data_IF_417362278764
#
_entry.id   IF_417362278764
#
_cell.length_a   1.000
_cell.length_b   1.000
_cell.length_c   1.000
_cell.angle_alpha   90.00
_cell.angle_beta   90.00
_cell.angle_gamma   90.00
#
_symmetry.space_group_name_H-M   'P 1'
#
loop_
_entity.id
_entity.type
_entity.pdbx_description
1 polymer ?
#
# COMPACT_ATOMS: atom_id res chain seq x y z
N UNK A 1 -31.73 -12.44 -5.55
CA UNK A 1 -31.17 -11.22 -6.58
C UNK A 1 -29.70 -10.70 -5.34
N UNK A 2 -30.05 -10.08 -4.51
CA UNK A 2 -28.82 -9.25 -4.11
C UNK A 2 -27.69 -9.78 -4.18
N UNK A 3 -27.35 -10.98 -3.91
CA UNK A 3 -25.84 -11.60 -4.62
C UNK A 3 -24.79 -11.51 -6.14
N UNK A 4 -25.56 -10.84 -6.59
CA UNK A 4 -25.34 -11.03 -8.03
C UNK A 4 -24.15 -9.42 -8.51
N UNK A 5 -25.18 -8.39 -7.77
CA UNK A 5 -24.71 -7.04 -7.96
C UNK A 5 -23.57 -6.87 -6.55
N UNK A 6 -23.27 -7.39 -5.27
CA UNK A 6 -22.06 -7.40 -4.81
C UNK A 6 -20.53 -7.92 -5.30
N UNK A 7 -20.76 -8.79 -6.51
CA UNK A 7 -20.12 -9.64 -6.90
C UNK A 7 -19.12 -8.65 -8.10
N UNK A 8 -19.57 -8.01 -8.35
CA UNK A 8 -19.09 -7.12 -9.41
C UNK A 8 -18.89 -5.80 -8.63
N UNK A 9 -18.57 -5.64 -7.75
CA UNK A 9 -18.50 -4.08 -7.43
C UNK A 9 -16.85 -3.53 -7.19
N UNK A 10 -17.01 -1.94 -7.77
CA UNK A 10 -15.30 -1.69 -7.56
C UNK A 10 -15.41 -0.77 -6.15
N UNK A 11 -14.11 -0.89 -5.55
CA UNK A 11 -14.15 -0.36 -4.38
C UNK A 11 -13.12 0.36 -4.62
N UNK A 12 -13.32 1.71 -4.31
CA UNK A 12 -12.37 2.84 -4.38
C UNK A 12 -12.07 3.30 -3.34
N UNK A 13 -10.91 2.65 -2.88
CA UNK A 13 -9.91 2.45 -1.76
C UNK A 13 -8.77 4.28 -1.36
N UNK A 14 -8.72 4.63 -0.19
CA UNK A 14 -7.31 5.50 0.13
C UNK A 14 -6.69 4.69 1.08
N UNK A 15 -5.61 4.46 0.84
CA UNK A 15 -4.19 4.15 1.23
C UNK A 15 -3.51 5.04 1.76
N UNK A 16 -2.68 5.26 3.28
CA UNK A 16 -2.39 6.28 3.75
C UNK A 16 -1.64 5.46 4.94
N UNK A 17 -0.10 5.86 4.68
CA UNK A 17 0.96 5.46 6.06
C UNK A 17 0.67 6.69 6.88
N UNK A 18 1.03 5.49 8.13
CA UNK A 18 0.67 6.42 9.58
C UNK A 18 1.89 6.84 9.72
N UNK A 19 1.63 7.69 10.66
CA UNK A 19 2.49 8.53 11.27
C UNK A 19 3.69 9.34 10.67
N UNK A 20 3.33 9.62 9.74
CA UNK A 20 4.51 10.16 8.44
C UNK A 20 3.12 11.83 8.35
N UNK A 21 3.97 12.56 8.56
CA UNK A 21 3.22 14.26 7.89
C UNK A 21 4.32 15.05 7.17
N UNK A 22 3.48 15.73 6.06
CA UNK A 22 3.28 15.84 5.67
C UNK A 22 2.31 13.95 5.25
N UNK A 23 1.07 13.54 5.02
CA UNK A 23 0.71 12.26 4.44
C UNK A 23 1.24 11.85 3.09
N UNK A 24 2.00 10.87 2.99
CA UNK A 24 2.04 9.68 1.91
C UNK A 24 1.15 8.91 1.65
N UNK A 25 0.10 9.18 1.02
CA UNK A 25 -1.19 8.49 0.62
C UNK A 25 -1.67 7.79 -0.87
N UNK A 26 -2.09 7.08 -1.30
CA UNK A 26 -2.64 6.40 -2.80
C UNK A 26 -4.17 6.60 -3.13
N UNK A 27 -4.57 6.80 -3.87
CA UNK A 27 -6.09 6.42 -4.09
C UNK A 27 -6.40 5.48 -5.22
N UNK A 28 -7.06 4.54 -5.15
CA UNK A 28 -7.02 2.85 -6.42
C UNK A 28 -7.85 2.53 -6.11
N UNK A 29 -8.52 2.21 -7.55
CA UNK A 29 -10.07 1.36 -7.77
C UNK A 29 -9.85 0.34 -8.12
N UNK A 30 -10.01 -0.48 -7.33
CA UNK A 30 -10.23 -1.88 -8.05
C UNK A 30 -11.44 -2.71 -7.48
N UNK A 31 -11.29 -4.15 -8.16
CA UNK A 31 -12.89 -5.04 -8.38
C UNK A 31 -12.67 -5.91 -6.73
N UNK A 32 -13.99 -5.68 -6.33
CA UNK A 32 -14.29 -6.22 -4.58
C UNK A 32 -13.80 -7.89 -4.78
N UNK A 33 -13.94 -8.19 -6.11
CA UNK A 33 -13.10 -10.12 -5.98
C UNK A 33 -11.83 -10.41 -5.70
N UNK A 34 -10.79 -8.90 -5.79
CA UNK A 34 -9.47 -9.17 -5.62
C UNK A 34 -9.21 -10.18 -4.33
N UNK A 35 -8.18 -11.15 -4.80
CA UNK A 35 -8.10 -11.31 -2.90
C UNK A 35 -6.87 -10.17 -2.29
N UNK A 36 -7.00 -10.75 -0.66
CA UNK A 36 -6.06 -9.65 -0.15
C UNK A 36 -4.19 -9.94 -0.53
N UNK A 37 -3.99 -11.11 -1.22
CA UNK A 37 -2.98 -10.83 -1.93
C UNK A 37 -2.71 -9.93 -3.28
N UNK A 38 -3.96 -9.92 -4.21
CA UNK A 38 -4.07 -9.20 -5.28
C UNK A 38 -3.83 -7.51 -4.83
N UNK A 39 -4.68 -7.29 -4.02
CA UNK A 39 -4.18 -6.20 -3.10
C UNK A 39 -2.95 -5.85 -2.57
N UNK A 40 -2.46 -6.28 -1.66
CA UNK A 40 -0.77 -6.35 -1.68
C UNK A 40 -0.17 -5.90 -2.88
N UNK A 41 -0.01 -6.94 -3.38
CA UNK A 41 0.47 -6.70 -4.84
C UNK A 41 -0.24 -5.53 -5.60
N UNK A 42 -0.80 -4.70 -5.56
CA UNK A 42 -1.12 -3.40 -6.05
C UNK A 42 -0.54 -2.33 -5.58
N UNK A 43 -0.92 -3.07 -3.59
CA UNK A 43 -0.40 -1.83 -2.67
C UNK A 43 1.39 -1.60 -2.72
N UNK A 44 1.93 -2.89 -3.25
CA UNK A 44 3.50 -2.95 -3.14
C UNK A 44 4.27 -1.90 -4.79
N UNK A 45 2.90 -1.91 -6.04
CA UNK A 45 3.67 -1.18 -6.80
C UNK A 45 2.72 0.28 -6.70
N UNK A 46 1.50 0.98 -6.01
CA UNK A 46 1.13 2.33 -6.03
C UNK A 46 2.31 3.07 -4.70
N UNK A 47 2.72 2.13 -3.55
CA UNK A 47 3.84 2.60 -2.70
C UNK A 47 4.93 2.92 -3.25
N UNK A 48 5.40 1.72 -4.60
CA UNK A 48 6.74 1.81 -4.65
C UNK A 48 7.77 0.93 -4.22
N UNK A 49 7.39 0.01 -3.62
CA UNK A 49 8.02 -1.13 -2.84
C UNK A 49 8.33 -1.96 -4.12
N UNK A 50 9.37 -3.03 -3.26
CA UNK A 50 9.74 -4.66 -4.17
C UNK A 50 9.21 -5.72 -3.56
N UNK A 51 8.62 -5.89 -2.80
CA UNK A 51 7.69 -7.10 -2.29
C UNK A 51 9.06 -8.29 -1.38
N UNK A 52 9.85 -7.24 -0.84
CA UNK A 52 10.74 -8.02 -0.52
C UNK A 52 11.31 -8.11 1.26
N UNK A 53 9.88 -8.11 1.87
CA UNK A 53 9.81 -8.25 3.50
C UNK A 53 8.41 -9.15 3.38
N UNK A 54 8.07 -9.28 5.05
CA UNK A 54 6.94 -9.53 5.52
C UNK A 54 6.04 -8.62 5.93
N UNK A 55 4.40 -9.31 4.99
CA UNK A 55 3.23 -8.28 5.68
C UNK A 55 2.11 -9.17 6.10
N UNK A 56 1.33 -8.48 6.31
CA UNK A 56 -0.11 -8.70 7.00
C UNK A 56 -1.09 -7.37 6.58
N UNK A 57 -2.57 -8.05 6.56
CA UNK A 57 -3.88 -6.95 6.87
C UNK A 57 -4.43 -7.77 8.00
N UNK A 58 -4.67 -6.56 8.54
CA UNK A 58 -5.55 -6.86 9.83
C UNK A 58 -6.82 -6.53 9.85
N UNK A 59 -8.23 -7.05 9.79
CA UNK A 59 -9.00 -6.73 9.38
C UNK A 59 -10.30 -7.06 10.18
N UNK A 60 -10.76 -6.46 11.34
CA UNK A 60 -11.95 -6.33 12.40
C UNK A 60 -11.13 -7.29 13.07
N UNK A 61 -9.51 -7.31 13.90
CA UNK A 61 -9.11 -7.79 14.78
C UNK A 61 -8.17 -9.49 13.97
N UNK A 62 -8.65 -9.36 12.93
CA UNK A 62 -7.59 -10.95 12.41
C UNK A 62 -6.71 -9.97 11.31
N UNK A 63 -5.84 -11.29 11.56
CA UNK A 63 -4.83 -11.48 10.58
C UNK A 63 -4.55 -12.24 9.27
N UNK A 64 -4.23 -11.43 8.46
CA UNK A 64 -4.41 -11.90 6.87
C UNK A 64 -2.19 -11.70 6.38
N UNK A 65 -2.05 -12.98 5.83
CA UNK A 65 -0.79 -12.86 5.19
C UNK A 65 -0.75 -14.45 4.61
N UNK A 66 -0.12 -15.36 4.01
CA UNK A 66 0.25 -16.44 4.05
C UNK A 66 1.05 -16.89 5.07
N UNK A 67 0.54 -18.24 5.38
CA UNK A 67 0.47 -18.60 6.60
C UNK A 67 2.15 -18.84 6.34
N UNK A 68 2.45 -18.93 7.71
CA UNK A 68 4.38 -19.35 7.94
C UNK A 68 4.77 -19.87 9.28
N UNK A 69 4.30 -21.41 8.53
CA UNK A 69 4.72 -22.59 9.82
C UNK A 69 6.32 -22.68 10.46
N UNK A 70 7.08 -21.62 9.99
CA UNK A 70 8.59 -21.64 10.76
C UNK A 70 8.62 -20.34 12.03
N UNK A 71 7.73 -19.29 11.82
CA UNK A 71 8.05 -18.31 12.66
C UNK A 71 6.53 -18.23 13.57
N UNK A 72 5.39 -19.63 13.53
CA UNK A 72 4.63 -20.04 14.45
C UNK A 72 3.41 -18.65 14.03
N UNK A 73 3.65 -17.86 12.77
CA UNK A 73 2.18 -17.04 12.41
C UNK A 73 0.76 -18.03 11.84
N UNK A 74 -0.25 -17.71 12.76
CA UNK A 74 -1.26 -18.41 12.62
C UNK A 74 -1.91 -17.52 12.20
N UNK A 75 -1.46 -16.77 10.43
CA UNK A 75 -2.67 -15.83 9.30
C UNK A 75 -3.49 -17.20 8.53
N UNK A 76 -4.95 -16.23 8.54
CA UNK A 76 -5.77 -16.57 7.97
C UNK A 76 -4.99 -16.61 6.78
N UNK A 77 -5.43 -17.38 5.58
CA UNK A 77 -4.69 -16.75 4.08
C UNK A 77 -5.47 -16.34 3.02
N UNK A 78 -4.33 -15.41 3.18
CA UNK A 78 -4.72 -13.94 2.23
C UNK A 78 -5.08 -14.10 0.70
N UNK A 79 -4.58 -15.10 0.15
CA UNK A 79 -4.48 -15.79 -1.41
C UNK A 79 -5.78 -16.45 -1.50
N UNK A 80 -6.72 -16.42 -0.31
CA UNK A 80 -7.85 -17.09 -0.96
C UNK A 80 -8.81 -16.33 -0.13
N UNK A 81 -8.98 -14.84 0.74
CA UNK A 81 -9.91 -14.12 0.84
C UNK A 81 -9.78 -12.73 -0.03
N UNK A 82 -11.30 -12.66 0.04
CA UNK A 82 -11.47 -11.70 -0.74
C UNK A 82 -11.95 -10.87 -0.19
N UNK A 83 -11.46 -9.27 -0.99
CA UNK A 83 -12.00 -8.27 -0.36
C UNK A 83 -13.34 -7.79 -0.16
N UNK A 84 -13.86 -8.05 -0.57
CA UNK A 84 -15.77 -8.30 -0.99
C UNK A 84 -16.48 -9.14 0.27
N UNK A 85 -15.37 -9.99 0.96
CA UNK A 85 -15.61 -11.07 1.84
C UNK A 85 -15.42 -9.93 3.60
N UNK A 86 -14.51 -9.65 3.49
CA UNK A 86 -14.16 -8.82 4.81
C UNK A 86 -14.37 -6.74 5.12
N UNK A 87 -14.42 -6.84 3.80
CA UNK A 87 -15.11 -4.95 3.71
C UNK A 87 -16.19 -5.17 3.29
N UNK A 88 -16.84 -4.95 4.12
CA UNK A 88 -18.38 -5.18 3.03
C UNK A 88 -19.18 -3.55 3.08
N UNK A 89 -18.87 -2.27 4.08
CA UNK A 89 -19.16 -1.03 4.07
C UNK A 89 -18.33 -0.28 3.14
N UNK A 90 -18.69 1.23 2.81
CA UNK A 90 -18.29 2.21 2.88
C UNK A 90 -18.27 2.76 4.37
N UNK A 91 -16.12 3.49 4.65
CA UNK A 91 -15.83 3.76 5.69
C UNK A 91 -15.47 2.93 5.98
N UNK A 92 -15.46 1.51 5.88
CA UNK A 92 -14.83 0.66 6.50
C UNK A 92 -13.25 1.03 6.36
N UNK A 93 -12.61 0.72 7.49
CA UNK A 93 -11.41 0.92 7.64
C UNK A 93 -10.39 -0.29 8.20
N UNK A 94 -9.36 -0.33 7.86
CA UNK A 94 -8.68 -1.61 8.05
C UNK A 94 -7.18 -1.26 7.92
N UNK A 95 -6.14 -2.11 8.55
CA UNK A 95 -4.83 -1.73 8.33
C UNK A 95 -4.34 -2.66 7.76
N UNK A 96 -2.82 -2.24 7.10
CA UNK A 96 -2.12 -2.99 6.16
C UNK A 96 -0.44 -2.77 6.66
N UNK A 97 0.51 -3.93 7.16
CA UNK A 97 1.60 -3.40 7.85
C UNK A 97 2.68 -4.17 6.75
N UNK A 98 3.31 -3.57 6.35
CA UNK A 98 4.58 -3.97 5.54
C UNK A 98 5.50 -3.57 5.94
N UNK A 99 6.87 -4.78 5.89
CA UNK A 99 8.19 -4.92 6.60
C UNK A 99 8.24 -4.90 8.34
N UNK A 100 7.92 -6.18 9.01
CA UNK A 100 7.96 -6.79 10.48
C UNK A 100 8.91 -5.42 10.78
N UNK A 101 10.14 -5.28 10.48
CA UNK A 101 11.32 -4.73 11.12
C UNK A 101 11.18 -3.00 11.02
N UNK A 102 10.70 -2.61 9.64
CA UNK A 102 10.62 -1.81 10.03
C UNK A 102 8.96 -0.58 10.42
N UNK A 103 7.79 -1.39 10.18
CA UNK A 103 6.89 -1.50 11.03
C UNK A 103 6.20 -0.69 9.80
N UNK A 104 5.68 -0.52 8.63
CA UNK A 104 5.23 0.38 7.75
C UNK A 104 4.00 -0.34 7.54
N UNK A 105 3.06 0.37 8.86
CA UNK A 105 1.49 0.62 9.03
C UNK A 105 0.68 1.52 8.23
N UNK A 106 0.06 0.88 7.61
CA UNK A 106 -1.05 1.81 6.55
C UNK A 106 -2.60 1.74 7.42
N UNK A 107 -3.32 3.38 6.88
CA UNK A 107 -4.93 2.27 7.16
C UNK A 107 -5.04 2.64 5.78
N UNK A 108 -6.02 1.45 5.58
CA UNK A 108 -6.64 1.77 3.90
C UNK A 108 -8.45 1.71 4.82
N UNK A 109 -8.96 2.61 3.85
CA UNK A 109 -10.32 3.04 3.90
C UNK A 109 -11.02 2.62 2.74
N UNK A 110 -12.40 2.01 2.61
CA UNK A 110 -13.33 2.18 1.63
C UNK A 110 -14.06 3.39 1.45
N UNK A 111 -13.63 4.46 0.76
CA UNK A 111 -14.27 5.49 0.10
C UNK A 111 -15.74 5.49 -0.46
N UNK A 112 -15.54 4.36 -1.08
CA UNK A 112 -16.95 4.26 -2.25
C UNK A 112 -16.42 2.85 -2.49
N UNK A 113 -18.15 2.29 -2.66
CA UNK A 113 -18.67 0.76 -3.18
C UNK A 113 -19.44 0.99 -4.53
N UNK A 114 -19.09 0.46 -5.84
CA UNK A 114 -19.94 1.49 -6.68
C UNK A 114 -20.00 0.21 -7.93
N UNK A 115 -20.85 0.05 -8.89
CA UNK A 115 -20.87 -1.01 -9.88
C UNK A 115 -19.88 -1.02 -10.55
N UNK A 116 -19.69 -1.82 -11.43
CA UNK A 116 -18.44 -1.68 -12.62
C UNK A 116 -18.99 -1.05 -13.69
N UNK A 117 -17.61 -0.37 -14.09
CA UNK A 117 -17.81 0.66 -15.16
C UNK A 117 -17.55 -0.03 -16.67
N UNK A 118 -18.01 -0.20 -17.62
CA UNK A 118 -18.04 -1.31 -18.86
C UNK A 118 -16.79 -1.44 -19.44
N UNK A 119 -15.93 -0.20 -19.15
CA UNK A 119 -14.78 0.46 -20.01
C UNK A 119 -13.24 0.28 -19.26
N UNK A 120 -13.32 -0.07 -17.97
CA UNK A 120 -12.38 0.30 -17.04
C UNK A 120 -12.03 -1.05 -16.95
N UNK A 121 -10.28 -0.81 -16.78
CA UNK A 121 -9.43 -1.61 -16.77
C UNK A 121 -8.60 -1.61 -15.41
N UNK A 122 -9.31 -2.81 -14.48
CA UNK A 122 -9.03 -2.35 -13.12
C UNK A 122 -7.60 -3.59 -12.52
N UNK A 123 -6.52 -2.61 -12.04
CA UNK A 123 -6.75 -1.85 -10.99
C UNK A 123 -6.26 -0.62 -11.22
N UNK A 124 -6.35 0.91 -11.38
CA UNK A 124 -6.17 2.11 -11.54
C UNK A 124 -5.91 2.90 -10.23
N UNK A 125 -4.88 3.47 -10.42
CA UNK A 125 -4.69 4.97 -9.45
C UNK A 125 -4.85 6.07 -9.95
N UNK A 126 -6.11 6.72 -8.94
CA UNK A 126 -6.79 8.07 -8.93
C UNK A 126 -5.92 9.29 -8.84
N UNK A 127 -4.93 8.58 -7.66
CA UNK A 127 -4.11 10.10 -7.26
C UNK A 127 -3.23 9.35 -6.00
N UNK A 128 -2.15 10.67 -6.00
CA UNK A 128 -1.49 10.16 -4.38
C UNK A 128 -0.60 11.21 -4.41
N UNK A 129 -0.08 11.53 -3.36
CA UNK A 129 0.73 12.19 -2.80
C UNK A 129 2.15 12.15 -2.24
N UNK A 130 3.24 12.49 -2.58
CA UNK A 130 4.78 12.22 -1.80
C UNK A 130 4.76 10.75 -2.33
N UNK A 131 6.49 10.44 -2.39
CA UNK A 131 7.01 9.47 -2.21
C UNK A 131 7.11 8.53 -1.45
N UNK A 132 7.27 7.44 -1.36
CA UNK A 132 7.27 6.44 -0.25
C UNK A 132 8.56 6.25 0.26
N UNK A 133 8.56 6.04 1.55
CA UNK A 133 9.79 5.65 2.38
C UNK A 133 10.71 4.69 1.46
N UNK A 134 11.81 4.95 1.00
CA UNK A 134 12.74 3.75 1.02
C UNK A 134 12.40 2.63 1.89
N UNK A 135 13.20 1.29 1.19
CA UNK A 135 13.38 -0.19 1.51
C UNK A 135 14.25 0.33 2.90
N UNK A 136 14.27 -0.56 3.96
CA UNK A 136 15.06 -0.80 4.98
C UNK A 136 15.58 0.23 5.20
N UNK A 137 15.04 1.74 5.28
CA UNK A 137 15.48 3.24 5.87
C UNK A 137 15.51 3.35 7.18
N UNK A 138 15.05 2.13 7.85
CA UNK A 138 14.81 2.40 9.34
C UNK A 138 13.76 2.47 10.47
N UNK A 139 12.18 2.13 9.37
CA UNK A 139 10.78 2.72 9.42
C UNK A 139 10.64 4.32 9.30
N UNK A 140 9.48 4.81 10.71
CA UNK A 140 9.61 6.10 10.35
C UNK A 140 10.72 7.11 10.89
N UNK A 141 11.52 6.32 12.06
CA UNK A 141 12.44 7.24 12.86
C UNK A 141 13.39 6.97 11.73
N UNK A 142 14.02 6.51 11.20
CA UNK A 142 14.88 6.35 9.86
C UNK A 142 14.66 6.83 8.92
N UNK A 143 13.53 7.39 8.28
CA UNK A 143 12.74 8.05 7.51
C UNK A 143 12.47 9.33 7.60
N UNK A 144 12.00 9.59 8.70
CA UNK A 144 12.45 10.77 9.57
C UNK A 144 13.62 11.81 9.50
N UNK A 145 14.78 10.78 9.94
CA UNK A 145 16.33 11.30 9.81
C UNK A 145 16.67 11.18 8.50
N UNK A 146 16.74 10.21 7.85
CA UNK A 146 16.87 10.42 6.24
C UNK A 146 16.14 12.03 5.60
N UNK A 147 15.21 12.06 6.04
CA UNK A 147 14.68 13.57 5.01
C UNK A 147 15.43 14.57 5.61
N UNK A 148 15.69 14.59 6.92
CA UNK A 148 16.67 16.20 7.38
C UNK A 148 17.89 15.89 7.19
N UNK A 149 18.82 14.63 6.53
CA UNK A 149 19.72 14.72 6.11
C UNK A 149 20.01 15.46 4.60
N UNK A 150 18.53 14.84 3.48
CA UNK A 150 18.86 14.79 2.64
C UNK A 150 18.99 16.56 2.59
N UNK A 151 17.57 17.01 3.01
CA UNK A 151 17.39 17.97 2.87
C UNK A 151 18.85 19.70 3.75
N UNK A 152 19.56 19.17 3.80
CA UNK A 152 20.69 20.02 4.70
C UNK A 152 22.12 19.67 4.02
N UNK A 153 22.45 20.13 2.98
CA UNK A 153 23.86 19.81 2.00
C UNK A 153 24.93 19.85 3.55
N UNK A 154 24.56 20.37 3.84
CA UNK A 154 25.58 21.07 5.44
C UNK A 154 25.69 19.78 6.46
N UNK A 155 25.23 18.85 6.55
CA UNK A 155 24.98 17.99 7.22
C UNK A 155 26.07 16.96 6.96
N UNK A 156 26.74 16.55 7.82
CA UNK A 156 27.95 15.45 7.33
C UNK A 156 27.47 14.08 6.91
N UNK A 157 26.60 13.58 7.11
CA UNK A 157 26.16 12.48 6.58
C UNK A 157 25.59 12.58 5.44
N UNK A 158 25.13 14.13 4.80
CA UNK A 158 24.79 14.52 3.08
C UNK A 158 24.80 13.29 2.31
N UNK A 159 26.07 13.30 1.89
CA UNK A 159 26.90 12.79 0.42
C UNK A 159 26.47 11.01 0.76
N UNK A 160 26.77 10.59 2.32
CA UNK A 160 26.46 9.19 2.40
C UNK A 160 24.80 8.87 1.94
N UNK A 161 24.36 9.86 2.71
CA UNK A 161 22.58 9.57 2.63
C UNK A 161 22.02 9.64 0.89
N UNK A 162 22.52 10.64 0.34
CA UNK A 162 21.88 10.65 -1.24
C UNK A 162 22.87 9.57 -2.08
N UNK A 163 23.89 9.20 -2.08
CA UNK A 163 24.24 7.96 -2.32
C UNK A 163 23.65 6.59 -2.02
N UNK A 164 23.61 6.57 -0.88
CA UNK A 164 22.24 5.57 -0.41
C UNK A 164 20.70 5.42 -0.90
N UNK A 165 20.52 6.78 -0.81
CA UNK A 165 18.90 6.69 -1.36
C UNK A 165 19.20 7.01 -2.99
N UNK A 166 19.95 7.37 -3.85
CA UNK A 166 19.90 7.51 -5.34
C UNK A 166 19.52 8.95 -5.12
N UNK A 167 20.64 9.38 -6.39
CA UNK A 167 20.03 11.29 -6.54
C UNK A 167 19.08 11.34 -6.93
N UNK A 168 18.51 10.72 -7.63
CA UNK A 168 17.23 10.82 -8.12
C UNK A 168 15.55 10.80 -7.26
N UNK A 169 16.11 10.65 -5.56
CA UNK A 169 15.11 10.85 -4.60
C UNK A 169 14.41 11.91 -4.73
N UNK A 170 13.06 12.55 -4.66
CA UNK A 170 12.25 13.32 -4.40
C UNK A 170 11.05 13.17 -3.64
N UNK A 171 11.09 13.53 -1.95
CA UNK A 171 10.32 12.49 -1.42
C UNK A 171 8.78 13.48 -1.50
N UNK A 172 8.94 14.58 -2.41
CA UNK A 172 7.40 15.09 -2.69
C UNK A 172 6.87 14.68 -4.13
N UNK A 173 7.77 13.89 -4.73
CA UNK A 173 7.26 13.85 -5.89
C UNK A 173 6.80 12.36 -5.99
N UNK A 174 5.31 12.29 -6.96
CA UNK A 174 4.35 11.39 -7.08
C UNK A 174 3.98 11.43 -8.60
N UNK A 175 4.54 10.26 -9.28
CA UNK A 175 4.11 9.92 -10.86
C UNK A 175 2.91 8.91 -10.90
N UNK A 176 1.56 9.25 -11.15
CA UNK A 176 0.87 8.50 -11.09
C UNK A 176 -0.05 8.02 -12.76
N UNK A 177 1.17 8.68 -13.70
CA UNK A 177 1.24 7.88 -14.96
C UNK A 177 2.01 6.82 -15.27
N UNK A 178 3.06 6.50 -14.06
CA UNK A 178 4.30 5.71 -14.61
C UNK A 178 3.53 4.21 -13.17
N UNK A 179 3.14 5.09 -12.35
CA UNK A 179 2.01 3.81 -11.34
C UNK A 179 1.21 3.16 -12.09
N UNK A 180 0.28 4.11 -13.01
CA UNK A 180 -0.64 3.23 -13.27
C UNK A 180 0.24 2.13 -14.62
N UNK A 181 1.36 2.71 -15.34
CA UNK A 181 1.55 1.73 -15.85
C UNK A 181 2.35 0.53 -16.04
N UNK A 182 2.67 0.59 -13.88
CA UNK A 182 2.91 -0.36 -13.60
C UNK A 182 1.76 -1.49 -13.41
N UNK A 183 0.82 -0.56 -12.51
CA UNK A 183 -0.30 -1.43 -12.40
C UNK A 183 -0.71 -2.01 -13.64
N UNK A 184 -0.93 -1.77 -14.90
CA UNK A 184 -1.32 -2.99 -16.36
C UNK A 184 -0.18 -3.82 -15.60
N UNK A 185 0.62 -4.44 -15.28
CA UNK A 185 1.56 -5.36 -15.16
C UNK A 185 1.01 -6.86 -14.18
N UNK A 186 0.04 -5.90 -13.42
CA UNK A 186 -0.63 -6.72 -12.52
C UNK A 186 -1.58 -7.80 -13.02
N UNK A 187 -1.63 -8.94 -13.49
CA UNK A 187 -2.49 -10.07 -13.79
C UNK A 187 -3.26 -10.45 -12.23
#
# INVERSE_FOLDING_TARGET
MKNKEVDRSIYQIKVALKSIKPPVWRRVLVTGKISLLKLHKILQVVMGWTDSHLHRFIINGVSYSEPDEEFGLDFRPERKTRLNEVVLNEKDKFEYEYDFGDSWFHTIQAEKIMPPEDHFCYPVCLGGERACPPEDCGGIGGYTELLEIITNPQHPDYEERIEWVGEDFEPEKFDLNEVNRLLKRIK
#
